data_IF_074731268103
#
_entry.id   IF_074731268103
#
_cell.length_a   1.000
_cell.length_b   1.000
_cell.length_c   1.000
_cell.angle_alpha   90.00
_cell.angle_beta   90.00
_cell.angle_gamma   90.00
#
_symmetry.space_group_name_H-M   'P 1'
#
loop_
_entity.id
_entity.type
_entity.pdbx_description
1 polymer ?
#
# COMPACT_ATOMS: atom_id res chain seq x y z
N UNK A 1 0.13 -7.46 -16.39
CA UNK A 1 1.32 -6.45 -16.11
C UNK A 1 0.79 -5.45 -15.67
N UNK A 2 0.62 -4.96 -14.55
CA UNK A 2 0.31 -3.63 -13.98
C UNK A 2 1.09 -2.57 -14.98
N UNK A 3 0.05 -1.78 -14.95
CA UNK A 3 0.59 -0.18 -15.78
C UNK A 3 0.25 0.51 -15.38
N UNK A 4 0.20 2.44 -15.02
CA UNK A 4 0.07 3.55 -14.66
C UNK A 4 0.65 4.47 -15.52
N UNK A 5 0.11 5.50 -15.90
CA UNK A 5 0.72 6.61 -16.59
C UNK A 5 0.79 7.73 -15.73
N UNK A 6 1.62 8.46 -15.58
CA UNK A 6 2.21 9.77 -14.93
C UNK A 6 2.47 10.54 -16.18
N UNK A 7 1.95 12.04 -15.62
CA UNK A 7 2.44 13.56 -16.31
C UNK A 7 3.71 13.85 -16.04
N UNK A 8 4.47 13.88 -17.12
CA UNK A 8 5.90 14.42 -17.35
C UNK A 8 5.67 15.99 -18.17
N UNK A 9 6.51 17.18 -17.58
CA UNK A 9 6.30 18.27 -17.90
C UNK A 9 7.75 18.38 -18.97
N UNK A 10 7.14 18.91 -20.03
CA UNK A 10 8.41 19.05 -21.13
C UNK A 10 8.26 20.39 -21.48
N UNK A 11 9.46 21.28 -21.33
CA UNK A 11 9.41 23.05 -22.16
C UNK A 11 7.85 23.63 -21.66
N UNK A 12 7.06 23.34 -20.64
CA UNK A 12 5.72 23.52 -20.63
C UNK A 12 4.24 22.90 -21.03
N UNK A 13 4.87 21.79 -21.94
CA UNK A 13 4.37 20.93 -22.55
C UNK A 13 3.83 19.74 -21.26
N UNK A 14 2.42 19.14 -21.34
CA UNK A 14 2.43 17.88 -20.04
C UNK A 14 2.15 17.09 -21.28
N UNK A 15 3.09 15.63 -21.06
CA UNK A 15 3.42 14.51 -21.66
C UNK A 15 2.75 13.05 -20.60
N UNK A 16 1.68 12.26 -20.88
CA UNK A 16 1.68 10.78 -20.15
C UNK A 16 2.69 10.20 -20.56
N UNK A 17 3.34 9.53 -19.69
CA UNK A 17 4.15 8.65 -19.35
C UNK A 17 3.70 7.43 -19.02
N UNK A 18 3.87 6.00 -20.00
CA UNK A 18 3.29 5.02 -18.99
C UNK A 18 4.64 4.68 -18.75
N UNK A 19 4.29 3.66 -17.30
CA UNK A 19 5.35 3.21 -17.12
C UNK A 19 4.66 1.71 -16.32
N UNK A 20 5.17 0.57 -16.77
CA UNK A 20 4.88 -0.81 -16.64
C UNK A 20 6.04 -1.56 -15.53
N UNK A 21 5.22 -2.02 -14.74
CA UNK A 21 6.04 -3.45 -13.98
C UNK A 21 6.33 -4.31 -14.95
N UNK A 22 7.58 -4.88 -13.92
CA UNK A 22 7.76 -6.41 -14.79
C UNK A 22 7.33 -7.53 -14.18
N UNK A 23 7.06 -8.53 -14.35
CA UNK A 23 6.27 -9.62 -13.76
C UNK A 23 7.08 -10.08 -12.77
N UNK A 24 8.32 -9.78 -12.34
CA UNK A 24 8.90 -10.22 -10.98
C UNK A 24 9.08 -9.21 -10.24
N UNK A 25 8.71 -7.45 -10.51
CA UNK A 25 8.71 -6.70 -9.70
C UNK A 25 7.10 -6.31 -9.42
N UNK A 26 6.25 -7.29 -10.08
CA UNK A 26 5.05 -6.99 -9.70
C UNK A 26 4.64 -8.09 -8.48
N UNK A 27 5.19 -9.40 -8.86
CA UNK A 27 4.99 -10.57 -7.71
C UNK A 27 5.68 -10.38 -6.42
N UNK A 28 6.86 -9.15 -6.41
CA UNK A 28 7.95 -9.00 -5.00
C UNK A 28 7.33 -7.39 -4.33
N UNK A 29 6.50 -7.06 -5.00
CA UNK A 29 5.12 -5.98 -4.45
C UNK A 29 4.13 -6.55 -4.20
N UNK A 30 3.64 -7.84 -4.55
CA UNK A 30 2.38 -8.56 -4.13
C UNK A 30 2.61 -9.56 -2.55
N UNK A 31 3.76 -9.58 -2.32
CA UNK A 31 4.56 -10.42 -1.37
C UNK A 31 4.68 -9.54 -0.36
N UNK A 32 5.29 -8.17 -0.77
CA UNK A 32 5.80 -7.22 0.55
C UNK A 32 4.09 -6.92 0.78
N UNK A 33 3.61 -6.01 0.27
CA UNK A 33 1.90 -6.06 0.43
C UNK A 33 1.24 -6.86 1.20
N UNK A 34 1.71 -8.44 1.06
CA UNK A 34 1.10 -9.03 1.94
C UNK A 34 1.49 -9.67 3.01
N UNK A 35 2.86 -9.18 3.49
CA UNK A 35 3.52 -9.50 4.50
C UNK A 35 3.19 -8.18 5.43
N UNK A 36 3.00 -6.88 4.95
CA UNK A 36 2.82 -5.65 5.26
C UNK A 36 1.24 -6.15 6.58
N UNK A 37 0.13 -6.26 5.21
CA UNK A 37 -1.01 -6.52 5.75
C UNK A 37 -1.09 -7.46 6.42
N UNK A 38 -0.19 -8.74 6.85
CA UNK A 38 -0.31 -9.45 7.70
C UNK A 38 0.10 -8.99 9.20
N UNK A 39 1.08 -8.43 8.97
CA UNK A 39 1.66 -7.08 10.10
C UNK A 39 0.69 -6.40 10.53
N UNK A 40 0.06 -5.87 9.81
CA UNK A 40 -1.09 -4.75 10.50
C UNK A 40 -2.25 -5.45 10.98
N UNK A 41 -2.52 -6.54 10.37
CA UNK A 41 -3.74 -7.37 11.09
C UNK A 41 -3.47 -7.68 12.36
N UNK A 42 -2.15 -8.21 12.94
CA UNK A 42 -1.59 -9.01 13.71
C UNK A 42 -1.84 -7.88 14.87
N UNK A 43 -1.21 -6.05 14.39
CA UNK A 43 -1.41 -5.02 15.61
C UNK A 43 -3.14 -5.04 15.40
N UNK A 44 -3.39 -4.89 14.61
CA UNK A 44 -5.29 -4.04 14.95
C UNK A 44 -5.90 -5.39 16.22
N UNK A 45 -5.45 -6.55 16.02
CA UNK A 45 -6.04 -7.72 16.97
C UNK A 45 -4.75 -7.40 18.41
N UNK A 46 -4.40 -6.95 18.44
CA UNK A 46 -3.48 -6.25 19.89
C UNK A 46 -4.22 -4.71 20.30
N UNK A 47 -4.48 -4.35 19.17
CA UNK A 47 -5.41 -2.73 19.58
C UNK A 47 -6.50 -3.11 19.68
N UNK A 48 -7.33 -3.92 19.08
CA UNK A 48 -9.03 -4.38 19.52
C UNK A 48 -8.98 -4.91 20.63
N UNK A 49 -7.99 -5.86 21.53
CA UNK A 49 -7.85 -6.04 22.78
C UNK A 49 -7.76 -4.92 24.14
N UNK A 50 -6.63 -4.26 23.45
CA UNK A 50 -6.49 -3.07 24.48
C UNK A 50 -7.70 -1.95 24.50
N UNK A 51 -8.30 -1.44 23.64
CA UNK A 51 -9.55 -0.80 23.51
C UNK A 51 -10.54 -1.68 24.27
N UNK A 52 -10.94 -2.75 24.04
CA UNK A 52 -12.02 -3.73 25.20
C UNK A 52 -11.18 -3.61 26.28
N UNK A 53 -10.35 -3.65 26.70
CA UNK A 53 -9.80 -4.05 28.11
C UNK A 53 -9.47 -2.72 29.07
N UNK A 54 -9.52 -1.50 27.87
CA UNK A 54 -9.46 0.12 28.78
C UNK A 54 -11.33 0.31 28.76
N UNK A 55 -11.80 -0.23 27.79
CA UNK A 55 -13.50 0.21 28.09
C UNK A 55 -14.05 -0.52 29.19
N UNK A 56 -13.36 -1.56 30.35
CA UNK A 56 -14.00 -2.53 30.94
C UNK A 56 -14.83 -3.17 30.14
N UNK A 57 -15.25 -3.80 28.77
CA UNK A 57 -16.04 -4.56 28.19
C UNK A 57 -16.18 -5.60 28.08
N UNK A 58 -17.27 -6.98 28.59
CA UNK A 58 -16.64 -8.06 28.59
C UNK A 58 -16.71 -8.53 27.18
N UNK A 59 -15.88 -9.06 26.49
CA UNK A 59 -16.02 -9.94 24.99
C UNK A 59 -15.39 -10.81 24.75
N UNK A 60 -16.81 -11.68 23.61
CA UNK A 60 -15.38 -12.77 22.73
C UNK A 60 -14.89 -12.71 21.88
N UNK A 61 -14.01 -13.96 21.57
CA UNK A 61 -13.15 -13.79 20.51
C UNK A 61 -13.51 -13.32 18.99
N UNK A 62 -15.41 -13.51 18.38
CA UNK A 62 -15.88 -13.09 17.02
C UNK A 62 -15.60 -11.44 17.66
N UNK A 63 -15.74 -10.76 18.72
CA UNK A 63 -16.11 -9.20 18.64
C UNK A 63 -15.14 -8.55 18.90
N UNK A 64 -13.98 -9.60 19.44
CA UNK A 64 -12.32 -8.64 19.33
C UNK A 64 -12.19 -9.09 17.88
N UNK A 65 -12.34 -9.73 17.12
CA UNK A 65 -12.04 -9.96 15.81
C UNK A 65 -13.19 -9.18 14.83
N UNK A 66 -14.02 -8.68 15.36
CA UNK A 66 -14.53 -7.45 14.43
C UNK A 66 -13.87 -6.21 14.69
N UNK A 67 -13.69 -5.96 15.63
CA UNK A 67 -13.03 -4.44 15.97
C UNK A 67 -11.91 -4.54 15.47
N UNK A 68 -11.00 -5.50 15.15
CA UNK A 68 -9.49 -5.62 14.77
C UNK A 68 -9.98 -5.77 13.32
N UNK A 69 -10.68 -6.43 12.33
CA UNK A 69 -10.85 -6.11 11.33
C UNK A 69 -11.88 -5.00 10.66
N UNK A 70 -12.34 -3.93 11.66
CA UNK A 70 -12.70 -2.70 11.31
C UNK A 70 -11.49 -2.08 11.31
N UNK A 71 -11.14 -1.75 12.51
CA UNK A 71 -9.87 -1.27 12.22
C UNK A 71 -8.70 -1.33 11.06
N UNK A 72 -8.60 -2.92 10.90
CA UNK A 72 -7.53 -3.10 9.57
C UNK A 72 -8.20 -2.58 7.94
N UNK A 73 -9.29 -2.74 8.21
CA UNK A 73 -10.07 -2.73 6.78
C UNK A 73 -10.08 -0.63 6.67
N UNK A 74 -9.77 -0.13 8.04
CA UNK A 74 -9.60 1.86 7.77
C UNK A 74 -7.71 1.88 7.31
N UNK A 75 -7.48 0.71 8.11
CA UNK A 75 -5.20 0.92 7.84
C UNK A 75 -4.75 0.71 6.60
N UNK A 76 -5.35 -0.93 6.03
CA UNK A 76 -4.67 -1.60 5.22
C UNK A 76 -4.59 -0.71 3.83
N UNK A 77 -3.71 -1.15 3.11
CA UNK A 77 -3.47 -0.53 1.51
C UNK A 77 -4.06 -1.79 0.49
N UNK A 78 -4.49 -1.31 -0.34
CA UNK A 78 -4.83 -2.40 -1.40
C UNK A 78 -3.76 -2.47 -1.92
N UNK A 79 -3.33 -3.99 -2.45
CA UNK A 79 -2.01 -4.42 -3.34
C UNK A 79 -1.98 -3.38 -4.55
N UNK A 80 -2.95 -3.07 -5.12
CA UNK A 80 -3.02 -1.74 -6.42
C UNK A 80 -2.24 -0.68 -5.57
N UNK A 81 -2.58 0.11 -4.99
CA UNK A 81 -1.81 1.50 -4.42
C UNK A 81 -0.30 0.76 -4.23
N UNK A 82 0.10 -0.26 -3.69
CA UNK A 82 1.87 -0.13 -4.12
C UNK A 82 1.81 -0.53 -5.39
N UNK A 83 1.14 -1.07 -5.96
CA UNK A 83 1.53 -1.18 -7.40
C UNK A 83 1.83 0.05 -8.18
N UNK A 84 0.94 1.09 -7.75
CA UNK A 84 1.10 2.26 -8.39
C UNK A 84 2.18 2.95 -7.79
N UNK A 85 2.19 3.35 -6.27
CA UNK A 85 3.63 3.89 -5.17
C UNK A 85 5.14 3.17 -6.41
N UNK A 86 5.11 1.16 -6.55
CA UNK A 86 6.21 1.40 -7.32
C UNK A 86 6.37 1.51 -9.03
N UNK A 87 5.44 2.05 -9.77
CA UNK A 87 5.16 2.42 -10.82
C UNK A 87 5.96 4.01 -10.99
N UNK A 88 5.61 4.94 -9.69
CA UNK A 88 5.87 6.17 -9.18
C UNK A 88 7.66 6.18 -9.54
N UNK A 89 8.10 5.32 -8.01
CA UNK A 89 9.43 5.44 -7.94
C UNK A 89 10.22 5.12 -9.00
N UNK A 90 9.77 4.15 -10.14
CA UNK A 90 10.60 3.55 -11.37
C UNK A 90 10.30 5.16 -12.07
N UNK A 91 8.43 5.84 -12.40
CA UNK A 91 8.57 7.09 -13.41
C UNK A 91 9.84 8.21 -12.91
N UNK A 92 10.10 8.77 -11.22
CA UNK A 92 10.86 9.47 -10.43
C UNK A 92 12.61 9.31 -10.88
N UNK A 93 12.51 7.85 -10.59
CA UNK A 93 13.91 7.48 -11.00
C UNK A 93 14.42 7.60 -12.79
N UNK A 94 13.80 7.76 -13.40
CA UNK A 94 13.69 7.34 -15.02
C UNK A 94 13.59 8.93 -15.38
N UNK A 95 13.59 10.29 -14.41
CA UNK A 95 13.16 11.44 -14.77
C UNK A 95 14.57 11.98 -13.96
N UNK A 96 14.53 11.85 -13.02
CA UNK A 96 15.58 12.25 -11.62
C UNK A 96 16.74 12.14 -12.45
N UNK A 97 17.08 11.28 -13.39
CA UNK A 97 18.66 10.48 -14.37
C UNK A 97 18.35 11.12 -15.53
N UNK A 98 17.37 11.99 -16.03
CA UNK A 98 17.62 12.56 -16.91
C UNK A 98 17.75 14.20 -17.10
N UNK A 99 18.19 14.79 -15.53
CA UNK A 99 18.90 16.08 -15.13
C UNK A 99 19.87 16.28 -15.36
N UNK A 100 20.64 15.65 -15.44
CA UNK A 100 22.33 15.44 -15.15
C UNK A 100 23.61 14.80 -16.15
N UNK A 101 22.33 14.97 -17.67
CA UNK A 101 23.28 15.01 -19.03
C UNK A 101 22.96 16.38 -19.61
#
# INVERSE_FOLDING_TARGET
MFTKSFPLEVNGTTYWKEISLRPYEEKLVEKEAREENVSLLLECLRDAKEVMDKAHFKYSQTQRLNIALALFHKRCSHVVYKKEEKCREIFERLNSSAQRD
#
